data_IF_625926849954
#
_entry.id   IF_625926849954
#
_cell.length_a   1.000
_cell.length_b   1.000
_cell.length_c   1.000
_cell.angle_alpha   90.00
_cell.angle_beta   90.00
_cell.angle_gamma   90.00
#
_symmetry.space_group_name_H-M   'P 1'
#
loop_
_entity.id
_entity.type
_entity.pdbx_description
1 polymer ?
#
# COMPACT_ATOMS: atom_id res chain seq x y z
N UNK A 1 53.82 -47.34 10.70
CA UNK A 1 52.19 -46.87 9.25
C UNK A 1 51.65 -46.61 10.44
N UNK A 2 50.84 -45.46 9.83
CA UNK A 2 49.01 -44.93 9.80
C UNK A 2 49.34 -44.18 10.93
N UNK A 3 49.85 -42.65 10.50
CA UNK A 3 49.13 -41.24 11.07
C UNK A 3 47.83 -41.79 10.48
N UNK A 4 46.89 -41.54 11.89
CA UNK A 4 45.25 -40.61 11.84
C UNK A 4 44.84 -39.18 11.56
N UNK A 5 44.09 -39.04 9.94
CA UNK A 5 43.75 -37.89 10.10
C UNK A 5 42.54 -37.26 10.78
N UNK A 6 42.52 -36.69 11.31
CA UNK A 6 41.26 -35.96 11.49
C UNK A 6 40.81 -35.26 10.55
N UNK A 7 39.71 -35.40 9.76
CA UNK A 7 39.01 -34.36 8.63
C UNK A 7 38.36 -33.88 9.53
N UNK A 8 38.49 -32.57 9.88
CA UNK A 8 37.88 -31.53 10.23
C UNK A 8 36.71 -30.99 9.44
N UNK A 9 35.19 -31.48 9.51
CA UNK A 9 34.30 -30.96 8.61
C UNK A 9 34.07 -29.63 8.93
N UNK A 10 33.87 -28.70 7.84
CA UNK A 10 33.87 -27.25 8.03
C UNK A 10 32.40 -27.22 7.96
N UNK A 11 31.56 -26.68 8.71
CA UNK A 11 30.22 -26.34 8.43
C UNK A 11 29.91 -25.55 7.99
N UNK A 12 29.83 -25.33 6.84
CA UNK A 12 29.34 -23.73 5.80
C UNK A 12 27.55 -23.68 6.56
N UNK A 13 27.44 -22.72 7.58
CA UNK A 13 26.23 -22.50 7.69
C UNK A 13 26.37 -21.30 6.83
N UNK A 14 24.93 -21.45 5.58
CA UNK A 14 24.56 -20.65 4.82
C UNK A 14 23.31 -19.70 5.41
N UNK A 15 24.07 -18.50 6.04
CA UNK A 15 22.69 -17.36 6.33
C UNK A 15 21.64 -17.33 5.10
N UNK A 16 20.86 -17.72 5.19
CA UNK A 16 19.33 -17.41 4.37
C UNK A 16 19.27 -15.79 4.64
N UNK A 17 19.50 -14.75 4.08
CA UNK A 17 19.36 -13.40 3.85
C UNK A 17 17.62 -13.38 3.57
N UNK A 18 16.62 -13.10 4.33
CA UNK A 18 15.44 -12.99 3.63
C UNK A 18 15.81 -11.64 3.00
N UNK A 19 15.26 -12.02 2.31
CA UNK A 19 15.33 -10.37 0.95
C UNK A 19 13.73 -9.72 1.43
N UNK A 20 13.51 -8.88 2.17
CA UNK A 20 12.59 -7.76 2.59
C UNK A 20 12.05 -7.57 1.00
N UNK A 21 10.34 -7.42 1.09
CA UNK A 21 9.82 -7.32 -0.32
C UNK A 21 10.67 -5.91 -0.65
N UNK A 22 10.80 -6.33 -1.82
CA UNK A 22 11.17 -4.94 -2.73
C UNK A 22 10.07 -4.19 -3.11
N UNK A 23 9.89 -3.24 -2.98
CA UNK A 23 8.66 -2.51 -3.95
C UNK A 23 9.80 -2.36 -5.38
N UNK A 24 9.26 -2.55 -6.03
CA UNK A 24 9.70 -3.17 -7.68
C UNK A 24 9.44 -1.74 -8.37
N UNK A 25 10.50 -1.06 -8.44
CA UNK A 25 10.48 0.02 -9.35
C UNK A 25 11.29 1.20 -8.78
N UNK A 26 11.96 2.26 -9.31
CA UNK A 26 12.98 3.00 -9.18
C UNK A 26 11.68 4.59 -8.98
N UNK A 27 11.79 5.30 -8.35
CA UNK A 27 10.60 6.20 -8.20
C UNK A 27 11.63 7.34 -8.67
N UNK A 28 12.98 7.47 -8.53
CA UNK A 28 13.35 8.59 -9.05
C UNK A 28 13.25 8.49 -11.06
N UNK A 29 13.04 7.61 -11.74
CA UNK A 29 12.89 7.29 -12.77
C UNK A 29 11.43 7.57 -12.85
N UNK A 30 10.33 6.77 -12.16
CA UNK A 30 9.03 7.00 -12.24
C UNK A 30 8.87 8.61 -11.90
N UNK A 31 9.13 9.26 -11.45
CA UNK A 31 9.18 10.57 -11.30
C UNK A 31 8.96 11.43 -12.56
N UNK A 32 10.24 10.62 -13.44
CA UNK A 32 10.06 11.31 -15.22
C UNK A 32 8.74 10.45 -16.20
N UNK A 33 8.56 9.19 -15.20
CA UNK A 33 7.34 8.96 -16.19
C UNK A 33 6.13 9.84 -16.02
N UNK A 34 5.75 10.29 -14.82
CA UNK A 34 4.85 10.78 -13.80
C UNK A 34 4.93 12.01 -15.05
N UNK A 35 5.65 12.74 -15.45
CA UNK A 35 4.98 14.10 -16.04
C UNK A 35 4.26 14.01 -17.78
N UNK A 36 3.89 12.54 -17.38
CA UNK A 36 2.79 12.09 -19.00
C UNK A 36 1.27 12.03 -18.51
N UNK A 37 1.52 11.81 -16.90
CA UNK A 37 0.27 11.35 -16.12
C UNK A 37 -0.18 12.92 -15.54
N UNK A 38 0.96 14.02 -14.93
CA UNK A 38 0.81 14.85 -14.31
C UNK A 38 -0.11 16.53 -15.24
N UNK A 39 -0.42 15.36 -16.91
CA UNK A 39 -0.99 16.49 -17.29
C UNK A 39 -2.55 16.66 -16.85
N UNK A 40 -2.91 15.59 -16.84
CA UNK A 40 -4.73 15.24 -16.04
C UNK A 40 -4.34 15.30 -14.79
N UNK A 41 -4.03 14.52 -13.71
CA UNK A 41 -3.62 14.38 -12.80
C UNK A 41 -2.76 15.29 -11.81
N UNK A 42 -3.26 15.62 -10.42
CA UNK A 42 -2.22 16.14 -9.34
C UNK A 42 -1.86 15.25 -8.32
N UNK A 43 -0.67 15.38 -7.60
CA UNK A 43 -0.72 14.55 -5.92
C UNK A 43 0.30 15.36 -5.01
N UNK A 44 0.22 15.63 -4.23
CA UNK A 44 0.49 16.32 -2.98
C UNK A 44 -0.38 17.00 -2.14
N UNK A 45 0.13 18.17 -0.66
CA UNK A 45 -0.92 18.72 -0.30
C UNK A 45 -1.90 19.36 -0.79
N UNK A 46 -1.40 20.31 -1.84
CA UNK A 46 -2.24 21.54 -2.51
C UNK A 46 -3.15 20.74 -3.46
N UNK A 47 -3.08 19.55 -4.09
CA UNK A 47 -3.71 18.86 -5.31
C UNK A 47 -5.19 19.06 -5.28
N UNK A 48 -5.85 19.65 -6.04
CA UNK A 48 -6.94 19.46 -6.93
C UNK A 48 -7.15 18.59 -7.89
N UNK A 49 -8.57 18.16 -7.58
CA UNK A 49 -9.08 17.44 -9.41
C UNK A 49 -8.95 18.20 -10.49
N UNK A 50 -8.62 17.68 -11.61
CA UNK A 50 -8.40 18.26 -12.88
C UNK A 50 -9.37 17.47 -13.79
N UNK A 51 -8.52 17.06 -15.25
CA UNK A 51 -8.84 16.13 -15.84
C UNK A 51 -9.30 14.77 -15.54
N UNK A 52 -8.47 14.69 -14.37
CA UNK A 52 -8.25 13.30 -13.81
C UNK A 52 -8.79 13.79 -12.33
N UNK A 53 -8.72 12.55 -11.48
CA UNK A 53 -8.64 12.95 -10.26
C UNK A 53 -7.16 13.13 -9.61
N UNK A 54 -7.29 13.43 -8.28
CA UNK A 54 -6.48 13.78 -7.29
C UNK A 54 -5.43 12.49 -6.81
N UNK A 55 -4.47 11.98 -7.39
CA UNK A 55 -3.90 10.19 -7.07
C UNK A 55 -3.10 10.42 -5.63
N UNK A 56 -3.69 11.53 -4.86
CA UNK A 56 -2.93 10.56 -3.41
C UNK A 56 -3.71 9.70 -2.70
N UNK A 57 -3.05 8.81 -2.05
CA UNK A 57 -3.75 7.85 -1.08
C UNK A 57 -4.69 6.68 -2.26
N UNK A 58 -4.27 6.52 -2.94
CA UNK A 58 -4.65 5.32 -4.36
C UNK A 58 -4.39 4.15 -3.90
N UNK A 59 -3.52 3.97 -3.35
CA UNK A 59 -3.21 2.33 -3.56
C UNK A 59 -3.51 1.60 -2.54
N UNK A 60 -4.16 0.31 -2.46
CA UNK A 60 -5.34 -0.41 -2.17
C UNK A 60 -6.49 0.58 -1.77
N UNK A 61 -6.64 1.38 -2.65
CA UNK A 61 -7.90 2.36 -2.55
C UNK A 61 -8.87 1.77 -3.54
N UNK A 62 -10.17 1.75 -3.20
CA UNK A 62 -11.27 1.16 -4.21
C UNK A 62 -11.24 2.12 -5.34
N UNK A 63 -11.42 1.63 -6.89
CA UNK A 63 -11.34 2.69 -8.12
C UNK A 63 -12.16 3.28 -7.85
N UNK A 64 -12.40 4.44 -8.98
CA UNK A 64 -13.40 5.41 -8.60
C UNK A 64 -14.23 6.03 -7.44
N UNK A 65 -13.44 5.44 -6.08
CA UNK A 65 -14.37 6.20 -4.96
C UNK A 65 -14.32 7.19 -4.59
N UNK A 66 -13.40 8.27 -5.14
CA UNK A 66 -13.32 9.98 -4.42
C UNK A 66 -14.98 10.47 -5.00
N UNK A 67 -15.72 10.80 -4.06
CA UNK A 67 -16.84 11.46 -4.38
C UNK A 67 -17.28 12.98 -4.57
N UNK A 68 -15.61 13.29 -4.75
CA UNK A 68 -15.88 14.82 -4.83
C UNK A 68 -15.06 15.22 -6.53
N UNK A 69 -14.89 13.73 -6.87
CA UNK A 69 -14.99 13.78 -8.44
C UNK A 69 -15.76 12.78 -9.30
N UNK A 70 -15.70 13.27 -10.53
CA UNK A 70 -17.01 13.27 -11.48
C UNK A 70 -16.66 11.69 -12.48
N UNK A 71 -16.35 10.14 -11.75
CA UNK A 71 -15.80 9.56 -12.00
C UNK A 71 -16.65 8.99 -13.94
N UNK A 72 -16.07 8.48 -14.77
CA UNK A 72 -17.22 7.57 -15.71
C UNK A 72 -17.71 6.58 -15.17
N UNK A 73 -19.12 6.51 -15.63
CA UNK A 73 -19.63 5.10 -14.62
C UNK A 73 -18.81 3.50 -15.20
N UNK A 74 -18.14 3.15 -15.92
CA UNK A 74 -17.78 2.32 -16.45
C UNK A 74 -16.47 2.00 -15.13
N UNK A 75 -15.95 3.25 -14.65
CA UNK A 75 -15.12 3.00 -13.35
C UNK A 75 -15.49 2.68 -12.13
N UNK A 76 -16.75 3.86 -12.08
CA UNK A 76 -17.48 3.41 -10.90
C UNK A 76 -17.73 2.46 -10.03
N UNK A 77 -18.69 1.54 -11.59
CA UNK A 77 -18.81 -0.07 -11.63
C UNK A 77 -17.79 -0.60 -11.66
N UNK A 78 -16.68 -0.37 -12.18
CA UNK A 78 -15.44 -1.64 -11.82
C UNK A 78 -14.95 -1.36 -10.56
N UNK A 79 -15.09 -0.41 -9.79
CA UNK A 79 -14.80 -0.19 -8.24
C UNK A 79 -15.79 -0.75 -7.72
N UNK A 80 -17.44 -0.79 -7.63
CA UNK A 80 -18.28 -1.53 -7.06
C UNK A 80 -18.12 -3.17 -6.94
N UNK A 81 -18.03 -3.38 -8.51
CA UNK A 81 -17.26 -4.85 -8.82
C UNK A 81 -16.02 -5.40 -8.00
N UNK A 82 -15.10 -4.69 -7.42
CA UNK A 82 -14.65 -5.05 -6.45
C UNK A 82 -13.15 -4.41 -6.99
N UNK A 83 -12.55 -4.14 -8.18
CA UNK A 83 -11.17 -2.96 -8.71
C UNK A 83 -10.96 -2.15 -7.63
N UNK A 84 -9.83 -2.86 -6.69
CA UNK A 84 -8.97 -2.19 -6.02
C UNK A 84 -7.78 -1.66 -6.85
N UNK A 85 -7.02 -0.99 -6.30
CA UNK A 85 -5.58 -0.30 -7.03
C UNK A 85 -4.45 -0.86 -5.88
N UNK A 86 -3.95 -2.34 -6.66
CA UNK A 86 -3.35 -2.77 -5.78
C UNK A 86 -1.99 -2.43 -7.13
N UNK A 87 -0.69 -2.55 -6.60
CA UNK A 87 0.40 -2.94 -7.76
C UNK A 87 0.09 -3.28 -9.16
N UNK A 88 -0.20 -4.64 -8.84
CA UNK A 88 -1.32 -5.41 -10.03
C UNK A 88 -1.94 -4.86 -11.00
N UNK A 89 -3.33 -4.14 -10.22
CA UNK A 89 -4.11 -4.18 -10.85
C UNK A 89 -3.55 -2.24 -11.33
N UNK A 90 -2.94 -1.66 -10.77
CA UNK A 90 -2.21 -0.89 -11.05
C UNK A 90 -1.44 -0.86 -12.92
N UNK A 91 -0.32 -1.86 -12.48
CA UNK A 91 -0.11 -2.52 -13.88
C UNK A 91 -0.54 -1.98 -15.00
N UNK A 92 -1.39 -3.67 -14.89
CA UNK A 92 -2.75 -3.70 -15.50
C UNK A 92 -3.02 -2.24 -16.31
N UNK A 93 -3.77 -1.55 -15.29
CA UNK A 93 -4.78 -0.26 -15.89
C UNK A 93 -3.55 0.47 -16.59
N UNK A 94 -2.54 0.68 -16.57
CA UNK A 94 -1.15 1.70 -16.68
C UNK A 94 -0.78 1.18 -18.28
N UNK A 95 -0.91 -0.47 -18.62
CA UNK A 95 -0.76 -0.50 -19.54
C UNK A 95 -1.68 -0.79 -20.58
N UNK A 96 -2.59 -0.62 -20.38
CA UNK A 96 -3.60 0.00 -21.12
C UNK A 96 -5.39 0.05 -20.25
N UNK A 97 -5.26 1.10 -20.47
CA UNK A 97 -6.75 1.96 -19.62
C UNK A 97 -7.98 0.99 -20.28
N UNK A 98 -8.14 1.41 -21.28
CA UNK A 98 -9.51 1.18 -22.20
C UNK A 98 -9.85 -0.52 -22.12
N UNK A 99 -8.54 -1.68 -22.15
CA UNK A 99 -8.98 -2.77 -21.67
C UNK A 99 -9.27 -3.17 -20.91
N UNK A 100 -8.78 -2.70 -19.76
CA UNK A 100 -9.28 -3.06 -18.72
C UNK A 100 -10.20 -2.61 -18.28
N UNK A 101 -10.71 -1.50 -18.41
CA UNK A 101 -11.94 -0.37 -18.45
C UNK A 101 -12.53 -0.23 -19.09
N UNK A 102 -13.37 -0.73 -19.85
CA UNK A 102 -13.93 -0.61 -21.09
C UNK A 102 -14.85 0.64 -21.06
N UNK A 103 -14.76 1.95 -21.94
CA UNK A 103 -15.49 3.28 -21.57
C UNK A 103 -14.91 4.21 -20.52
N UNK A 104 -13.63 3.93 -20.02
CA UNK A 104 -13.10 4.96 -19.31
C UNK A 104 -13.08 5.83 -19.51
N UNK A 105 -13.27 7.20 -18.42
CA UNK A 105 -12.31 8.32 -19.30
C UNK A 105 -11.09 8.87 -19.81
N UNK A 106 -10.63 7.59 -18.60
CA UNK A 106 -9.25 8.15 -19.48
C UNK A 106 -8.80 7.32 -20.55
N UNK A 107 -8.46 8.83 -21.91
CA UNK A 107 -7.90 8.81 -22.86
C UNK A 107 -6.22 8.21 -23.33
N UNK A 108 -6.06 8.01 -21.83
CA UNK A 108 -4.18 7.12 -22.30
C UNK A 108 -4.10 6.43 -22.73
N UNK A 109 -2.95 6.25 -23.54
CA UNK A 109 -3.15 5.08 -24.53
C UNK A 109 -2.81 4.03 -23.82
N UNK A 110 -1.81 3.93 -22.63
CA UNK A 110 -0.84 3.17 -21.60
C UNK A 110 0.58 3.39 -21.94
N UNK A 111 1.05 2.97 -21.18
CA UNK A 111 2.92 2.92 -20.89
C UNK A 111 3.03 1.43 -21.38
N UNK A 112 3.60 1.14 -22.11
CA UNK A 112 4.48 -0.17 -22.65
C UNK A 112 5.31 -0.89 -22.15
N UNK A 113 6.69 -0.17 -21.45
CA UNK A 113 7.73 -0.49 -20.44
C UNK A 113 6.86 -1.05 -19.08
N UNK A 114 7.70 -2.21 -18.94
CA UNK A 114 6.78 -2.78 -17.77
C UNK A 114 7.59 -2.27 -16.73
N UNK A 115 9.17 -1.54 -17.08
CA UNK A 115 9.78 -1.27 -15.57
C UNK A 115 9.12 0.63 -15.54
N UNK A 116 8.88 1.29 -16.67
CA UNK A 116 8.46 2.52 -16.92
C UNK A 116 6.82 2.46 -16.25
N UNK A 117 6.24 0.77 -15.64
CA UNK A 117 4.97 1.25 -14.89
C UNK A 117 5.56 1.07 -13.58
N UNK A 118 6.43 -0.30 -13.17
CA UNK A 118 6.85 -0.53 -11.98
C UNK A 118 7.33 0.97 -11.16
N UNK A 119 7.96 1.43 -11.99
CA UNK A 119 8.95 2.97 -11.77
C UNK A 119 7.86 4.10 -11.05
N UNK A 120 6.67 4.16 -12.34
CA UNK A 120 5.54 5.13 -11.61
C UNK A 120 4.81 4.81 -10.76
N UNK A 121 4.87 3.57 -10.48
CA UNK A 121 3.93 2.78 -9.26
C UNK A 121 4.66 3.26 -8.19
N UNK A 122 5.84 3.09 -8.22
CA UNK A 122 6.54 3.13 -6.74
C UNK A 122 6.45 4.77 -6.32
N UNK A 123 6.90 5.57 -7.58
CA UNK A 123 6.50 7.07 -7.62
C UNK A 123 5.12 7.51 -7.05
N UNK A 124 4.28 6.93 -7.33
CA UNK A 124 2.53 6.87 -6.89
C UNK A 124 2.62 6.71 -5.77
N UNK A 125 3.09 5.72 -5.57
CA UNK A 125 3.49 5.21 -3.91
C UNK A 125 3.47 5.91 -2.84
N UNK A 126 4.85 6.52 -3.23
CA UNK A 126 5.50 8.18 -2.68
C UNK A 126 4.25 8.66 -2.00
N UNK A 127 2.93 9.11 -2.89
CA UNK A 127 1.56 9.61 -2.28
C UNK A 127 0.61 8.95 -1.75
N UNK A 128 0.98 7.53 -2.11
CA UNK A 128 -0.58 6.61 -1.88
C UNK A 128 0.03 6.12 -0.55
N UNK A 129 1.30 5.64 -0.28
CA UNK A 129 1.91 4.90 1.00
C UNK A 129 2.89 6.18 1.15
N UNK A 130 2.47 7.40 1.09
CA UNK A 130 3.41 9.07 1.12
C UNK A 130 3.06 9.14 2.72
N UNK A 131 2.41 8.13 3.39
CA UNK A 131 2.24 8.51 4.92
C UNK A 131 2.93 7.39 5.90
N UNK A 132 2.86 6.26 5.02
CA UNK A 132 4.20 4.82 5.44
C UNK A 132 5.74 5.74 5.78
N UNK A 133 6.09 6.26 4.36
CA UNK A 133 8.00 6.37 4.23
C UNK A 133 8.14 7.17 4.44
N UNK A 134 7.16 8.57 3.83
CA UNK A 134 7.63 9.88 3.78
C UNK A 134 7.50 10.75 5.22
N UNK A 135 6.31 10.32 6.43
CA UNK A 135 5.85 10.31 6.99
C UNK A 135 6.68 9.55 8.86
N UNK A 136 7.65 8.43 8.40
CA UNK A 136 8.00 7.74 9.46
C UNK A 136 9.57 8.40 9.50
N UNK A 137 10.07 8.41 10.86
CA UNK A 137 11.28 9.03 11.00
C UNK A 137 12.29 8.19 10.68
N UNK A 138 13.42 8.40 9.96
CA UNK A 138 14.51 8.32 9.23
C UNK A 138 15.25 7.09 10.34
N UNK A 139 15.10 5.69 10.42
CA UNK A 139 15.23 4.54 11.21
C UNK A 139 14.42 3.50 12.19
N UNK A 140 12.82 4.19 11.64
CA UNK A 140 12.43 3.61 12.21
C UNK A 140 11.59 2.30 11.45
N UNK A 141 12.22 0.82 12.68
CA UNK A 141 11.65 -0.68 12.18
C UNK A 141 11.25 -0.98 13.01
N UNK A 142 9.69 -1.95 12.48
CA UNK A 142 9.12 -2.76 13.76
C UNK A 142 10.28 -4.15 13.97
N UNK A 143 10.13 -4.47 15.32
CA UNK A 143 11.09 -6.02 15.57
C UNK A 143 9.93 -7.03 14.27
N UNK A 144 11.17 -7.75 13.84
CA UNK A 144 10.44 -9.15 13.58
C UNK A 144 9.58 -10.20 14.36
N UNK A 145 9.79 -9.81 15.69
CA UNK A 145 9.18 -10.71 16.53
C UNK A 145 7.71 -10.19 16.43
N UNK A 146 7.26 -9.06 16.21
CA UNK A 146 6.14 -8.32 16.23
C UNK A 146 5.38 -8.45 14.44
N UNK A 147 6.10 -8.31 13.75
CA UNK A 147 5.80 -8.83 12.71
C UNK A 147 5.55 -9.90 12.20
N UNK A 148 6.07 -10.80 12.66
CA UNK A 148 5.64 -12.36 13.06
C UNK A 148 4.70 -12.88 13.42
N UNK A 149 3.77 -11.89 14.26
CA UNK A 149 2.68 -12.43 14.95
C UNK A 149 1.53 -12.41 13.95
N UNK A 150 0.74 -13.68 14.02
CA UNK A 150 -0.45 -13.56 13.25
C UNK A 150 -1.94 -13.43 13.65
N UNK A 151 -2.49 -12.76 12.96
CA UNK A 151 -3.20 -12.19 13.45
C UNK A 151 -4.33 -13.16 13.64
N UNK A 152 -5.49 -13.16 14.37
CA UNK A 152 -6.61 -13.46 14.24
C UNK A 152 -7.99 -12.61 13.65
N UNK A 153 -8.34 -13.37 12.72
CA UNK A 153 -9.15 -12.59 11.65
C UNK A 153 -10.29 -12.41 12.46
N UNK A 154 -11.04 -13.22 13.39
CA UNK A 154 -12.51 -12.96 14.19
C UNK A 154 -12.04 -11.72 14.91
N UNK A 155 -10.97 -12.04 15.92
CA UNK A 155 -10.54 -10.67 16.61
C UNK A 155 -10.32 -9.50 16.00
N UNK A 156 -9.22 -9.58 14.79
CA UNK A 156 -9.58 -8.47 14.05
C UNK A 156 -10.87 -7.89 13.18
N UNK A 157 -12.05 -8.72 12.87
CA UNK A 157 -13.61 -8.26 12.66
C UNK A 157 -13.73 -7.62 13.64
N UNK A 158 -13.72 -8.07 15.28
CA UNK A 158 -14.76 -7.45 16.18
C UNK A 158 -13.71 -5.94 16.37
N UNK A 159 -12.47 -6.15 16.25
CA UNK A 159 -12.08 -4.82 17.04
C UNK A 159 -11.80 -3.77 15.75
N UNK A 160 -12.43 -3.96 14.27
CA UNK A 160 -12.57 -3.21 13.14
C UNK A 160 -13.69 -1.99 13.33
N UNK A 161 -14.82 -2.75 13.89
CA UNK A 161 -16.04 -1.69 14.62
C UNK A 161 -15.77 -0.35 14.97
N UNK A 162 -14.36 -0.14 15.66
CA UNK A 162 -13.87 1.32 16.05
C UNK A 162 -13.15 2.31 14.84
N UNK A 163 -12.77 1.22 13.90
CA UNK A 163 -11.47 1.60 12.79
C UNK A 163 -12.80 2.35 12.17
N UNK A 164 -13.78 1.37 11.55
CA UNK A 164 -15.12 2.05 10.49
C UNK A 164 -15.69 2.97 10.54
N UNK A 165 -15.61 3.68 11.89
CA UNK A 165 -16.48 4.93 12.02
C UNK A 165 -16.06 5.95 11.33
N UNK A 166 -14.85 6.01 10.65
CA UNK A 166 -13.52 6.48 10.31
C UNK A 166 -13.41 6.35 8.94
N UNK A 167 -12.53 5.18 9.12
CA UNK A 167 -12.24 4.16 7.90
C UNK A 167 -13.11 3.55 6.63
N UNK A 168 -13.52 3.81 5.48
CA UNK A 168 -14.76 3.06 5.37
C UNK A 168 -14.34 1.70 4.60
N UNK A 169 -14.94 0.91 5.33
CA UNK A 169 -14.85 -1.17 5.03
C UNK A 169 -14.74 -1.41 3.57
N UNK A 170 -14.95 -0.36 2.32
CA UNK A 170 -15.57 -0.77 0.86
C UNK A 170 -14.52 0.11 0.61
N UNK A 171 -13.42 0.52 1.07
CA UNK A 171 -12.19 0.87 0.28
C UNK A 171 -12.42 2.52 -0.01
N UNK A 172 -13.15 3.14 0.50
CA UNK A 172 -13.15 4.33 0.03
C UNK A 172 -12.59 5.25 0.71
N UNK A 173 -11.98 6.49 -0.07
CA UNK A 173 -11.11 7.24 0.29
C UNK A 173 -11.71 8.76 0.29
N UNK A 174 -12.52 9.05 1.11
CA UNK A 174 -13.28 10.74 1.05
C UNK A 174 -12.15 11.23 2.13
N UNK A 175 -11.16 11.22 2.23
CA UNK A 175 -10.51 12.94 2.87
C UNK A 175 -9.73 11.86 4.27
N UNK A 176 -10.64 9.87 4.56
CA UNK A 176 -10.05 9.20 5.66
C UNK A 176 -9.58 8.41 4.81
N UNK A 177 -7.92 7.79 4.74
CA UNK A 177 -7.42 7.11 4.17
C UNK A 177 -8.03 5.55 3.82
N UNK A 178 -8.45 4.82 2.84
CA UNK A 178 -8.70 3.54 2.94
C UNK A 178 -7.74 2.86 3.28
N UNK A 179 -7.89 1.68 4.26
CA UNK A 179 -7.07 1.18 5.08
C UNK A 179 -7.22 -0.58 4.64
N UNK A 180 -8.24 -0.82 3.73
CA UNK A 180 -8.68 -1.97 3.33
C UNK A 180 -7.60 -2.74 2.35
N UNK A 181 -7.59 -3.81 1.95
CA UNK A 181 -6.54 -4.72 0.93
C UNK A 181 -4.80 -4.26 1.12
N UNK A 182 -4.41 -3.38 2.61
CA UNK A 182 -3.45 -3.30 2.76
C UNK A 182 -2.58 -4.74 3.28
N UNK A 183 -0.98 -4.35 2.85
CA UNK A 183 -0.19 -5.44 3.17
C UNK A 183 -0.50 -5.59 4.81
N UNK A 184 -0.03 -6.71 5.23
CA UNK A 184 -0.24 -6.80 6.51
C UNK A 184 1.24 -5.93 7.27
N UNK A 185 2.11 -6.54 6.65
CA UNK A 185 3.62 -5.99 7.16
C UNK A 185 3.51 -5.03 7.31
N UNK A 186 2.86 -3.91 6.16
CA UNK A 186 2.84 -2.30 5.99
C UNK A 186 1.91 -1.78 7.01
N UNK A 187 0.42 -2.34 6.93
CA UNK A 187 -0.38 -2.17 8.29
C UNK A 187 0.09 -1.85 9.69
N UNK A 188 1.13 -3.12 9.61
CA UNK A 188 1.77 -3.18 11.64
C UNK A 188 2.57 -2.20 11.63
N UNK A 189 3.52 -2.45 10.64
CA UNK A 189 4.18 -1.03 10.51
C UNK A 189 3.65 0.18 10.65
N UNK A 190 2.58 0.64 9.93
CA UNK A 190 1.79 2.41 9.97
C UNK A 190 1.41 2.38 11.58
N UNK A 191 0.80 1.38 11.83
CA UNK A 191 0.08 1.37 13.18
C UNK A 191 0.72 1.51 14.57
N UNK A 192 1.89 0.89 14.66
CA UNK A 192 3.60 1.22 15.28
C UNK A 192 4.39 2.49 15.01
N UNK A 193 4.43 2.64 13.51
CA UNK A 193 5.05 4.16 13.92
C UNK A 193 4.08 4.90 13.95
N UNK A 194 2.85 5.10 14.56
CA UNK A 194 1.72 6.30 15.05
C UNK A 194 1.91 5.99 16.46
N UNK A 195 1.54 4.50 17.10
CA UNK A 195 2.05 4.58 18.54
C UNK A 195 3.18 4.85 19.37
N UNK A 196 4.80 4.32 18.31
CA UNK A 196 5.46 5.49 18.85
C UNK A 196 5.89 6.62 18.83
N UNK A 197 4.87 7.16 18.13
CA UNK A 197 4.96 8.96 17.04
C UNK A 197 6.37 9.11 16.34
N UNK A 198 6.97 8.10 15.76
CA UNK A 198 7.44 8.30 15.06
C UNK A 198 6.93 8.82 13.58
N UNK A 199 5.12 8.68 13.66
CA UNK A 199 4.65 9.16 12.67
C UNK A 199 3.37 10.11 13.05
N UNK A 200 3.50 11.53 12.61
CA UNK A 200 3.10 12.54 13.27
C UNK A 200 1.32 12.35 12.51
N UNK A 201 0.01 12.34 13.52
CA UNK A 201 -1.42 12.19 13.60
C UNK A 201 -2.30 12.20 14.66
N UNK A 202 -2.30 13.46 15.62
CA UNK A 202 -3.25 13.40 16.89
C UNK A 202 -3.96 12.23 17.11
N UNK A 203 -4.52 12.10 15.80
CA UNK A 203 -5.94 11.25 16.40
C UNK A 203 -5.32 9.54 15.90
N UNK A 204 -4.79 9.26 14.95
CA UNK A 204 -4.37 7.67 14.89
C UNK A 204 -3.29 7.37 16.03
N UNK A 205 -2.25 8.57 16.50
CA UNK A 205 -1.68 8.04 17.66
C UNK A 205 -2.24 7.93 18.93
N UNK A 206 -3.18 8.39 18.95
CA UNK A 206 -4.23 7.96 20.05
C UNK A 206 -5.33 6.73 20.02
N UNK A 207 -5.53 6.38 19.26
CA UNK A 207 -5.99 5.15 18.53
C UNK A 207 -4.82 3.84 18.29
N UNK A 208 -4.09 4.52 17.79
CA UNK A 208 -2.96 2.76 17.87
C UNK A 208 -2.39 2.98 19.63
N UNK A 209 -2.26 3.91 20.14
CA UNK A 209 -1.68 4.00 21.60
C UNK A 209 -2.63 3.46 22.66
N UNK A 210 -3.70 3.09 22.52
CA UNK A 210 -4.18 1.98 23.05
C UNK A 210 -4.40 0.01 22.76
N UNK A 211 -3.59 0.04 21.39
CA UNK A 211 -3.86 -1.21 21.33
C UNK A 211 -2.25 -1.72 21.64
N UNK A 212 -2.66 -3.06 22.14
CA UNK A 212 -1.38 -4.34 21.93
C UNK A 212 -1.18 -4.55 20.43
N UNK A 213 -0.02 -4.87 20.52
CA UNK A 213 0.94 -5.86 19.33
C UNK A 213 -0.08 -6.93 18.35
N UNK A 214 -0.52 -8.20 19.16
CA UNK A 214 -1.58 -8.93 18.50
C UNK A 214 -2.67 -8.28 18.49
N UNK A 215 -3.17 -7.05 18.94
CA UNK A 215 -5.08 -6.53 18.47
C UNK A 215 -4.22 -5.69 17.43
N UNK A 216 -3.09 -5.38 16.85
CA UNK A 216 -2.80 -4.86 15.84
C UNK A 216 -2.76 -5.65 14.46
N UNK A 217 -2.01 -6.83 14.99
CA UNK A 217 -1.98 -8.09 13.84
C UNK A 217 -3.47 -8.32 13.73
N UNK A 218 -3.88 -8.74 14.21
CA UNK A 218 -5.22 -9.02 14.52
C UNK A 218 -5.81 -8.26 13.20
N UNK A 219 -6.21 -6.72 13.30
CA UNK A 219 -6.74 -6.06 12.98
C UNK A 219 -5.88 -5.74 11.54
N UNK A 220 -4.55 -6.07 11.01
CA UNK A 220 -3.82 -5.95 9.76
C UNK A 220 -4.27 -7.14 9.19
N UNK A 221 -4.38 -8.48 9.77
CA UNK A 221 -5.25 -9.89 9.20
C UNK A 221 -6.70 -9.35 8.82
N UNK A 222 -6.99 -8.96 9.13
CA UNK A 222 -8.77 -8.37 8.76
C UNK A 222 -8.95 -7.40 7.74
N UNK A 223 -8.27 -6.48 7.93
CA UNK A 223 -8.42 -5.36 6.92
C UNK A 223 -7.52 -5.89 5.90
N UNK A 224 -6.60 -6.49 5.82
CA UNK A 224 -6.26 -7.20 4.41
C UNK A 224 -6.92 -7.84 3.52
N UNK A 225 -7.83 -8.78 4.29
CA UNK A 225 -8.82 -9.60 4.02
C UNK A 225 -10.08 -9.24 3.31
N UNK A 226 -10.06 -7.75 3.68
CA UNK A 226 -11.31 -7.17 2.51
C UNK A 226 -10.77 -6.74 1.81
N UNK A 227 -10.14 -6.82 1.13
CA UNK A 227 -9.30 -6.47 -0.65
C UNK A 227 -8.98 -7.61 -1.08
N UNK A 228 -9.27 -8.98 -0.64
CA UNK A 228 -9.28 -10.02 -1.71
C UNK A 228 -10.49 -10.43 -2.02
#
# INVERSE_FOLDING_TARGET
MRALRFSLSLILAALATATFGQVTGDPEHGQQVWKKCAICHMMGPDARHRVGPVLNNIMSARAGGKTDYRYSKAMTAAGQDGLHWTEDTLDGFLQAPKSMVPRTKMSFRGLKSAGDRADVIAYIGLFSGGAMAAQIDDGFAVSADILAIEGDLEYGEYLSSECTTCHQADGNDDGIPAIVGWETEDFVTAMHAYKEKHRDHPVMQMITGRLANDEIAALAAYFKGLGD
#
